data_IF_858842777846
#
_entry.id   IF_858842777846
#
_cell.length_a   1.000
_cell.length_b   1.000
_cell.length_c   1.000
_cell.angle_alpha   90.00
_cell.angle_beta   90.00
_cell.angle_gamma   90.00
#
_symmetry.space_group_name_H-M   'P 1'
#
loop_
_entity.id
_entity.type
_entity.pdbx_description
1 polymer ?
#
# COMPACT_ATOMS: atom_id res chain seq x y z
N UNK A 1 -1.74 46.23 27.27
CA UNK A 1 -0.87 45.19 27.86
C UNK A 1 -0.16 44.27 26.42
N UNK A 2 -1.13 43.58 25.43
CA UNK A 2 -0.71 42.95 24.36
C UNK A 2 0.58 43.53 23.08
N UNK A 3 0.49 44.75 23.17
CA UNK A 3 1.84 45.65 22.43
C UNK A 3 2.93 44.85 23.81
N UNK A 4 2.89 45.35 24.49
CA UNK A 4 4.06 45.59 25.24
C UNK A 4 4.48 43.90 25.67
N UNK A 5 3.61 43.07 25.63
CA UNK A 5 4.03 41.18 25.35
C UNK A 5 4.94 41.28 23.88
N UNK A 6 4.21 41.41 22.81
CA UNK A 6 5.11 41.51 21.49
C UNK A 6 6.20 42.21 21.83
N UNK A 7 6.23 43.31 22.18
CA UNK A 7 7.83 43.76 22.31
C UNK A 7 8.79 43.43 22.96
N UNK A 8 8.77 42.80 24.28
CA UNK A 8 9.68 41.85 25.18
C UNK A 8 9.30 40.75 24.13
N UNK A 9 8.82 40.30 23.67
CA UNK A 9 9.34 38.66 22.94
C UNK A 9 10.19 39.40 21.77
N UNK A 10 9.87 40.32 20.87
CA UNK A 10 10.41 40.87 19.61
C UNK A 10 12.38 40.87 20.43
N UNK A 11 12.17 42.28 21.46
CA UNK A 11 13.89 42.29 22.19
C UNK A 11 14.47 40.74 22.94
N UNK A 12 13.47 40.19 23.49
CA UNK A 12 14.22 38.61 24.01
C UNK A 12 14.63 37.82 22.65
N UNK A 13 14.15 37.63 21.47
CA UNK A 13 14.73 37.72 20.20
C UNK A 13 15.76 37.94 19.39
N UNK A 14 15.78 39.31 19.77
CA UNK A 14 17.13 39.98 18.77
C UNK A 14 18.46 39.74 19.61
N UNK A 15 17.96 39.80 21.44
CA UNK A 15 19.00 39.46 22.24
C UNK A 15 19.60 38.19 22.34
N UNK A 16 18.90 36.71 21.84
CA UNK A 16 19.14 35.86 21.76
C UNK A 16 19.92 35.44 20.15
N UNK A 17 19.68 36.24 19.55
CA UNK A 17 20.80 36.33 18.07
C UNK A 17 21.86 37.34 18.06
N UNK A 18 21.70 38.25 18.82
CA UNK A 18 23.30 38.73 19.11
C UNK A 18 24.22 38.01 20.37
N UNK A 19 23.68 37.29 21.45
CA UNK A 19 24.17 36.51 22.21
C UNK A 19 23.75 34.83 22.27
N UNK A 20 24.86 34.65 21.48
CA UNK A 20 24.34 32.56 22.06
C UNK A 20 24.29 32.25 23.18
N UNK A 21 24.88 33.03 24.56
CA UNK A 21 24.53 32.57 25.53
C UNK A 21 23.51 33.36 26.84
N UNK A 22 23.13 34.34 25.70
CA UNK A 22 21.43 34.68 26.62
C UNK A 22 20.59 33.59 26.84
N UNK A 23 20.31 32.98 27.78
CA UNK A 23 19.01 32.46 28.35
C UNK A 23 18.12 33.11 28.06
N UNK A 24 17.04 32.32 27.22
CA UNK A 24 15.33 32.86 27.87
C UNK A 24 14.97 33.19 28.68
N UNK A 25 13.96 33.97 29.00
CA UNK A 25 13.32 34.45 30.46
C UNK A 25 12.30 33.17 30.15
N UNK A 26 12.36 32.60 31.71
CA UNK A 26 10.93 31.22 32.16
C UNK A 26 9.48 32.25 31.36
N UNK A 27 9.43 31.71 30.24
CA UNK A 27 7.71 31.80 29.71
C UNK A 27 8.21 32.65 28.71
N UNK A 28 9.43 32.83 28.16
CA UNK A 28 9.46 32.78 26.41
C UNK A 28 9.04 31.66 26.18
N UNK A 29 8.01 32.03 24.79
CA UNK A 29 8.10 31.02 23.59
C UNK A 29 8.39 31.69 22.45
N UNK A 30 9.06 31.45 21.32
CA UNK A 30 9.80 32.18 20.12
C UNK A 30 8.32 32.15 19.15
N UNK A 31 8.31 33.21 19.01
CA UNK A 31 7.11 33.94 18.22
C UNK A 31 7.17 32.66 16.86
N UNK A 32 6.84 31.92 16.58
CA UNK A 32 6.34 30.99 15.72
C UNK A 32 5.58 32.05 14.20
N UNK A 33 6.39 32.30 13.32
CA UNK A 33 5.96 32.50 11.48
C UNK A 33 4.29 31.91 11.38
N UNK A 34 3.47 32.25 11.51
CA UNK A 34 1.97 31.81 10.55
C UNK A 34 1.54 32.48 9.74
N UNK A 35 1.00 31.75 8.52
CA UNK A 35 0.64 31.86 7.02
C UNK A 35 -0.96 30.94 7.13
N UNK A 36 -2.25 31.69 6.71
CA UNK A 36 -3.27 31.48 6.30
C UNK A 36 -3.57 31.53 5.60
N UNK A 37 -4.15 30.65 4.57
CA UNK A 37 -4.21 30.35 2.97
C UNK A 37 -5.71 29.79 3.00
N UNK A 38 -6.80 30.37 2.27
CA UNK A 38 -8.19 29.74 2.53
C UNK A 38 -8.03 28.69 0.63
N UNK A 39 -8.78 27.98 0.95
CA UNK A 39 -9.15 26.89 0.21
C UNK A 39 -10.64 27.67 -0.48
N UNK A 40 -10.51 28.19 -2.26
CA UNK A 40 -10.82 27.99 -2.85
C UNK A 40 -12.77 27.32 -2.75
N UNK A 41 -13.11 26.50 -2.38
CA UNK A 41 -13.96 25.34 -2.33
C UNK A 41 -15.31 25.88 -2.95
N UNK A 42 -15.47 27.13 -2.75
CA UNK A 42 -16.45 27.95 -3.37
C UNK A 42 -17.03 28.19 -5.11
N UNK A 43 -15.57 27.99 -4.93
CA UNK A 43 -15.24 28.07 -7.20
C UNK A 43 -15.88 26.91 -7.65
N UNK A 44 -15.21 25.61 -6.36
CA UNK A 44 -14.64 24.16 -7.26
C UNK A 44 -15.30 23.69 -6.48
N UNK A 45 -16.73 23.43 -5.97
CA UNK A 45 -17.15 22.15 -5.25
C UNK A 45 -16.80 21.12 -5.49
N UNK A 46 -16.63 20.43 -6.70
CA UNK A 46 -16.57 19.28 -7.30
C UNK A 46 -14.96 18.72 -7.55
N UNK A 47 -14.00 19.90 -6.81
CA UNK A 47 -12.46 19.10 -6.80
C UNK A 47 -11.86 19.23 -5.18
N UNK A 48 -11.41 18.17 -5.13
CA UNK A 48 -11.00 17.72 -3.58
C UNK A 48 -9.88 18.08 -3.47
N UNK A 49 -9.58 19.53 -3.09
CA UNK A 49 -8.25 20.31 -2.62
C UNK A 49 -7.61 19.65 -1.57
N UNK A 50 -8.31 18.86 -0.55
CA UNK A 50 -8.10 18.87 0.74
C UNK A 50 -7.48 17.15 0.40
N UNK A 51 -7.64 16.45 -0.37
CA UNK A 51 -7.23 15.18 -0.80
C UNK A 51 -6.15 14.77 -1.62
N UNK A 52 -5.98 15.72 -2.24
CA UNK A 52 -4.41 16.33 -3.15
C UNK A 52 -3.55 16.90 -2.17
N UNK A 53 -3.84 17.88 -1.09
CA UNK A 53 -2.43 18.02 -0.34
C UNK A 53 -2.06 17.53 0.88
N UNK A 54 -2.86 16.67 1.58
CA UNK A 54 -2.56 15.60 2.29
C UNK A 54 -2.28 14.40 1.33
N UNK A 55 -2.76 14.21 0.73
CA UNK A 55 -2.66 12.69 -0.31
C UNK A 55 -2.77 11.25 0.47
N UNK A 56 -2.27 10.36 0.29
CA UNK A 56 -2.62 8.65 0.55
C UNK A 56 -2.22 8.53 2.30
N UNK A 57 -2.66 8.57 2.87
CA UNK A 57 -2.35 8.24 4.35
C UNK A 57 -1.62 9.77 5.26
N UNK A 58 -1.60 10.80 4.54
CA UNK A 58 -1.09 12.16 4.55
C UNK A 58 0.77 12.03 4.41
N UNK A 59 1.27 11.22 3.34
CA UNK A 59 2.13 11.72 3.04
C UNK A 59 3.18 12.38 1.85
N UNK A 60 2.03 13.13 1.49
CA UNK A 60 2.41 14.37 0.75
C UNK A 60 2.41 15.24 1.68
N UNK A 61 1.29 15.78 2.58
CA UNK A 61 1.65 16.60 3.70
C UNK A 61 3.13 16.35 4.01
N UNK A 62 2.92 14.92 4.84
CA UNK A 62 4.46 14.71 5.44
C UNK A 62 5.54 15.31 4.80
N UNK A 63 5.47 14.78 3.54
CA UNK A 63 6.81 15.12 2.60
C UNK A 63 7.06 16.87 2.43
N UNK A 64 6.07 17.41 2.36
CA UNK A 64 5.97 19.27 2.33
C UNK A 64 6.65 19.87 3.61
N UNK A 65 6.06 19.03 4.34
CA UNK A 65 6.37 19.64 5.99
C UNK A 65 7.44 19.29 5.97
N UNK A 66 8.40 18.13 5.45
CA UNK A 66 9.80 17.61 5.83
C UNK A 66 10.58 18.85 5.63
N UNK A 67 10.32 18.62 3.64
CA UNK A 67 11.30 19.40 3.00
C UNK A 67 11.37 20.88 2.99
N UNK A 68 9.85 22.04 3.43
CA UNK A 68 10.32 23.12 4.40
C UNK A 68 10.55 23.42 5.47
N UNK A 69 11.01 22.23 6.32
CA UNK A 69 10.59 22.36 8.12
C UNK A 69 9.61 23.16 8.43
N UNK A 70 8.55 23.21 8.10
CA UNK A 70 7.18 23.33 8.22
C UNK A 70 6.23 22.91 8.74
N UNK A 71 5.57 23.49 9.72
CA UNK A 71 4.46 21.98 9.68
C UNK A 71 3.21 22.82 9.54
N UNK A 72 2.29 22.11 8.24
CA UNK A 72 1.31 22.38 7.77
C UNK A 72 -0.25 21.81 8.29
N UNK A 73 -1.46 22.66 8.97
CA UNK A 73 -2.51 21.99 9.25
C UNK A 73 -3.29 22.33 8.49
N UNK A 74 -4.54 21.59 8.25
CA UNK A 74 -5.70 22.15 7.63
C UNK A 74 -6.77 21.76 8.83
N UNK A 75 -7.36 23.17 8.50
CA UNK A 75 -8.57 23.87 9.31
C UNK A 75 -9.38 23.77 8.53
N UNK A 76 -11.39 24.00 9.14
CA UNK A 76 -12.29 24.40 8.60
C UNK A 76 -13.03 23.45 8.43
N UNK A 77 -14.51 24.27 8.33
CA UNK A 77 -15.76 23.05 8.18
C UNK A 77 -15.32 22.20 6.69
N UNK A 78 -15.11 20.61 6.77
CA UNK A 78 -14.88 19.57 5.72
C UNK A 78 -13.47 19.21 6.00
N UNK A 79 -12.76 19.65 6.56
CA UNK A 79 -11.47 19.22 7.27
C UNK A 79 -11.10 17.25 7.79
N UNK A 80 -12.19 17.37 8.48
CA UNK A 80 -12.52 15.76 9.49
C UNK A 80 -13.12 15.16 8.48
N UNK A 81 -12.78 13.76 7.90
CA UNK A 81 -13.12 12.86 7.69
C UNK A 81 -14.97 12.64 8.18
N UNK A 82 -15.71 12.61 7.37
CA UNK A 82 -17.22 11.94 8.11
C UNK A 82 -17.22 10.64 8.33
N UNK A 83 -17.17 10.42 10.07
CA UNK A 83 -17.29 9.29 10.35
C UNK A 83 -16.20 9.00 11.19
N UNK A 84 -15.01 10.38 11.39
CA UNK A 84 -14.69 10.11 12.66
C UNK A 84 -14.68 11.79 12.90
N UNK A 85 -15.63 11.82 13.90
CA UNK A 85 -16.21 12.94 14.83
C UNK A 85 -14.21 12.65 15.97
N UNK A 86 -13.71 14.02 15.72
CA UNK A 86 -12.57 13.71 16.57
C UNK A 86 -12.96 13.80 18.03
N UNK A 87 -13.16 12.70 18.69
CA UNK A 87 -13.21 12.44 20.31
C UNK A 87 -12.82 13.45 20.93
N UNK A 88 -12.27 14.80 20.53
CA UNK A 88 -12.01 15.61 21.16
C UNK A 88 -12.84 17.32 21.27
N UNK A 89 -14.31 16.72 20.82
CA UNK A 89 -15.12 17.88 20.40
C UNK A 89 -16.73 17.23 20.45
N UNK A 90 -17.15 16.79 21.12
CA UNK A 90 -18.29 16.54 21.64
C UNK A 90 -19.33 15.18 21.74
N UNK A 91 -18.77 14.16 22.52
CA UNK A 91 -19.77 13.37 22.71
C UNK A 91 -19.28 13.05 23.83
N UNK A 92 -19.14 13.80 25.14
CA UNK A 92 -19.59 13.19 26.41
C UNK A 92 -19.27 14.27 27.61
N UNK A 93 -20.41 15.29 27.92
CA UNK A 93 -20.68 15.75 29.41
C UNK A 93 -20.04 17.88 29.37
N UNK A 94 -20.05 17.85 28.13
CA UNK A 94 -20.17 19.81 28.37
C UNK A 94 -21.47 20.34 28.49
N UNK A 95 -22.23 20.65 29.49
CA UNK A 95 -23.60 21.42 29.40
C UNK A 95 -23.65 22.85 29.49
N UNK A 96 -22.53 23.64 28.34
CA UNK A 96 -22.48 24.93 28.62
C UNK A 96 -21.91 25.08 26.90
N UNK A 97 -23.03 25.52 26.03
CA UNK A 97 -22.89 25.85 24.59
C UNK A 97 -22.05 26.96 23.95
N UNK A 98 -20.62 26.89 24.24
CA UNK A 98 -19.53 27.93 24.19
C UNK A 98 -19.04 26.99 22.76
N UNK A 99 -19.22 27.19 21.75
CA UNK A 99 -18.56 26.63 20.51
C UNK A 99 -16.87 27.37 20.71
N UNK A 100 -16.46 25.88 20.20
CA UNK A 100 -14.82 25.94 19.97
C UNK A 100 -14.68 27.56 18.87
N UNK A 101 -13.34 28.05 18.80
CA UNK A 101 -13.30 28.99 17.90
C UNK A 101 -12.21 28.10 17.04
N UNK A 102 -13.24 28.57 15.53
CA UNK A 102 -12.46 27.96 14.16
C UNK A 102 -13.64 26.64 13.67
N UNK A 103 -14.83 26.17 14.15
CA UNK A 103 -15.59 25.63 13.68
C UNK A 103 -16.39 25.86 12.29
N UNK A 104 -16.17 27.49 12.53
CA UNK A 104 -17.34 28.01 11.43
C UNK A 104 -16.81 28.51 10.09
N UNK A 105 -15.10 27.95 10.78
CA UNK A 105 -14.39 28.95 9.29
C UNK A 105 -14.29 28.31 8.41
N UNK A 106 -13.95 28.88 7.09
CA UNK A 106 -14.61 28.68 5.53
C UNK A 106 -12.46 27.33 5.62
N UNK A 107 -12.68 26.19 4.61
CA UNK A 107 -11.57 25.29 4.88
C UNK A 107 -10.32 26.33 4.12
N UNK A 108 -9.36 26.24 5.01
CA UNK A 108 -7.79 26.62 5.01
C UNK A 108 -7.10 25.86 5.62
N UNK A 109 -5.93 26.29 5.11
CA UNK A 109 -4.70 26.00 5.43
C UNK A 109 -3.93 26.77 6.45
N UNK A 110 -2.89 26.51 7.38
CA UNK A 110 -2.22 26.89 8.78
C UNK A 110 -1.04 26.52 8.41
N UNK A 111 -0.11 26.94 8.27
CA UNK A 111 1.35 27.03 7.66
C UNK A 111 2.16 27.84 9.19
N UNK A 112 3.09 26.76 9.96
CA UNK A 112 3.62 27.85 10.91
C UNK A 112 4.93 27.00 10.50
N UNK A 113 5.96 28.16 10.74
CA UNK A 113 7.23 28.26 10.40
C UNK A 113 8.05 29.00 11.56
N UNK A 114 9.54 28.34 11.77
CA UNK A 114 10.23 29.13 12.61
C UNK A 114 11.21 29.97 11.48
N UNK A 115 11.10 29.98 10.10
CA UNK A 115 12.09 30.95 9.20
C UNK A 115 10.90 31.56 8.46
N UNK A 116 10.70 32.72 7.81
CA UNK A 116 10.29 33.23 6.86
C UNK A 116 10.00 32.88 5.43
N UNK A 117 11.65 32.60 5.30
CA UNK A 117 11.53 31.99 3.42
C UNK A 117 11.14 30.70 3.41
N UNK A 118 11.45 29.73 4.57
CA UNK A 118 10.55 28.38 4.66
C UNK A 118 9.01 28.59 4.66
N UNK A 119 8.05 29.46 5.29
CA UNK A 119 6.94 29.83 5.28
C UNK A 119 6.26 30.38 4.15
N UNK A 120 7.29 30.80 3.24
CA UNK A 120 6.72 31.36 1.81
C UNK A 120 7.28 30.18 0.95
N UNK A 121 8.20 29.16 0.87
CA UNK A 121 8.60 28.19 0.21
C UNK A 121 7.07 27.44 0.11
N UNK A 122 6.47 27.11 1.75
CA UNK A 122 5.54 26.15 1.72
C UNK A 122 4.53 26.78 1.32
N UNK A 123 4.02 27.60 1.53
CA UNK A 123 3.02 28.79 0.94
C UNK A 123 2.71 29.14 -0.71
N UNK A 124 3.91 28.97 -1.31
CA UNK A 124 3.71 28.54 -2.42
C UNK A 124 3.73 27.42 -3.18
N UNK A 125 3.95 26.27 -2.29
CA UNK A 125 3.87 24.56 -2.85
C UNK A 125 2.64 24.34 -2.69
N UNK A 126 2.00 25.07 -1.83
CA UNK A 126 0.07 24.82 -1.35
C UNK A 126 -0.29 25.39 -2.07
N UNK A 127 -0.27 26.75 -2.74
CA UNK A 127 -0.60 27.66 -3.53
C UNK A 127 -1.07 26.98 -4.82
N UNK A 128 0.23 26.44 -5.09
CA UNK A 128 0.49 25.64 -6.82
C UNK A 128 -0.42 24.13 -6.44
N UNK A 129 -1.33 24.00 -5.66
CA UNK A 129 -2.13 22.98 -5.48
C UNK A 129 -3.53 23.10 -5.12
N UNK A 130 -3.53 24.57 -5.10
CA UNK A 130 -4.67 25.61 -5.22
C UNK A 130 -5.30 25.83 -6.78
N UNK A 131 -4.91 25.87 -7.45
CA UNK A 131 -4.67 25.68 -8.74
C UNK A 131 -5.55 24.63 -9.09
N UNK A 132 -6.72 24.54 -9.75
CA UNK A 132 -7.88 23.36 -10.40
C UNK A 132 -6.72 22.79 -11.73
N UNK A 133 -6.10 21.77 -11.56
CA UNK A 133 -5.71 21.17 -12.97
C UNK A 133 -6.68 20.08 -13.61
N UNK A 134 -6.81 20.32 -14.48
CA UNK A 134 -7.91 18.83 -15.07
C UNK A 134 -7.04 17.16 -14.89
N UNK A 135 -8.27 16.87 -14.53
CA UNK A 135 -7.86 15.35 -14.06
C UNK A 135 -6.92 14.52 -14.91
N UNK A 136 -7.19 14.79 -16.05
CA UNK A 136 -6.43 14.04 -17.16
C UNK A 136 -4.70 14.89 -17.38
N UNK A 137 -4.59 15.87 -16.93
CA UNK A 137 -3.66 16.64 -16.59
C UNK A 137 -2.47 16.93 -15.35
N UNK A 138 -2.81 16.30 -14.31
CA UNK A 138 -2.91 16.01 -13.20
C UNK A 138 -2.02 14.76 -12.90
N UNK A 139 -0.93 14.76 -13.40
CA UNK A 139 0.10 13.76 -12.99
C UNK A 139 0.17 13.35 -11.13
N UNK A 140 0.36 14.60 -10.62
CA UNK A 140 0.33 14.21 -9.31
C UNK A 140 -0.93 13.47 -8.22
N UNK A 141 -2.36 13.70 -9.05
CA UNK A 141 -3.32 12.95 -8.52
C UNK A 141 -3.31 11.31 -9.22
N UNK A 142 -2.81 10.99 -10.19
CA UNK A 142 -2.73 10.22 -10.70
C UNK A 142 -1.70 9.08 -9.93
N UNK A 143 -0.43 9.57 -9.80
CA UNK A 143 0.39 9.09 -9.01
C UNK A 143 -0.24 8.76 -7.74
N UNK A 144 -0.79 9.74 -6.89
CA UNK A 144 -1.19 9.50 -4.86
C UNK A 144 -1.75 8.30 -5.52
N UNK A 145 -3.13 8.45 -6.48
CA UNK A 145 -4.17 7.37 -6.75
C UNK A 145 -3.12 5.93 -6.87
N UNK A 146 -2.22 5.57 -7.45
CA UNK A 146 -1.74 4.68 -7.87
C UNK A 146 -1.00 4.40 -6.15
N UNK A 147 -0.51 5.00 -5.78
CA UNK A 147 0.23 4.87 -4.59
C UNK A 147 -0.72 4.61 -3.87
N UNK A 148 -1.79 5.15 -3.40
CA UNK A 148 -2.70 4.56 -3.03
C UNK A 148 -3.61 3.48 -2.74
N UNK A 149 -3.50 2.74 -4.27
CA UNK A 149 -3.22 1.39 -4.82
C UNK A 149 -2.86 0.66 -4.23
N UNK A 150 -1.55 0.68 -4.29
CA UNK A 150 -0.15 0.30 -3.75
C UNK A 150 -0.23 -0.41 -2.46
N UNK A 151 -0.62 0.60 -1.34
CA UNK A 151 -0.49 0.94 0.21
C UNK A 151 -2.05 0.00 1.19
N UNK A 152 -2.82 0.09 -0.41
CA UNK A 152 -3.99 -0.80 0.06
C UNK A 152 -4.05 -2.10 -0.42
N UNK A 153 -3.21 -2.86 -1.23
CA UNK A 153 -2.96 -4.40 -1.87
C UNK A 153 -3.84 -4.12 -2.63
N UNK A 154 -4.47 -3.12 -3.43
CA UNK A 154 -6.10 -3.36 -4.66
C UNK A 154 -5.03 -2.75 -5.51
N UNK A 155 -3.51 -2.56 -5.60
CA UNK A 155 -3.11 -2.31 -7.14
C UNK A 155 -3.13 -3.91 -7.21
N UNK A 156 -3.97 -4.30 -8.13
CA UNK A 156 -3.43 -5.28 -9.25
C UNK A 156 -2.26 -4.10 -10.15
N UNK A 157 -1.56 -5.04 -10.13
CA UNK A 157 -0.33 -4.78 -11.01
C UNK A 157 -1.02 -5.00 -12.56
N UNK A 158 -1.76 -4.40 -13.13
CA UNK A 158 -2.40 -4.27 -14.54
C UNK A 158 -0.96 -4.40 -15.52
N UNK A 159 -0.78 -5.90 -15.65
CA UNK A 159 -1.02 -6.20 -16.96
C UNK A 159 -0.39 -7.69 -17.15
N UNK A 160 -0.16 -8.27 -16.44
CA UNK A 160 0.52 -9.72 -16.31
C UNK A 160 -0.36 -10.76 -16.91
N UNK A 161 -0.62 -11.04 -17.90
CA UNK A 161 -1.64 -12.59 -17.83
C UNK A 161 -1.04 -13.78 -17.21
N UNK A 162 -1.89 -14.37 -16.59
CA UNK A 162 -1.52 -15.42 -15.27
C UNK A 162 -1.89 -16.57 -16.08
N UNK A 163 -1.65 -16.74 -17.87
CA UNK A 163 -1.06 -17.62 -18.60
C UNK A 163 -0.06 -17.88 -19.02
N UNK A 164 1.10 -16.63 -19.41
CA UNK A 164 1.59 -16.28 -20.01
C UNK A 164 3.14 -15.07 -19.22
N UNK A 165 2.25 -14.58 -18.68
CA UNK A 165 3.20 -13.73 -17.79
C UNK A 165 3.49 -12.58 -18.78
N UNK A 166 2.96 -12.36 -20.09
CA UNK A 166 3.50 -10.95 -20.60
C UNK A 166 2.12 -10.05 -20.52
N UNK A 167 3.08 -8.85 -20.43
CA UNK A 167 2.18 -7.52 -20.01
C UNK A 167 1.33 -6.86 -21.12
N UNK A 168 0.27 -6.55 -20.78
CA UNK A 168 -1.16 -5.89 -22.28
C UNK A 168 -2.03 -6.73 -22.24
N UNK A 169 -2.57 -7.52 -21.52
CA UNK A 169 -3.77 -8.32 -21.88
C UNK A 169 -4.38 -9.00 -20.87
N UNK A 170 -5.41 -9.18 -20.90
CA UNK A 170 -6.14 -10.27 -20.12
C UNK A 170 -6.26 -11.71 -20.02
N UNK A 171 -6.08 -12.83 -19.14
CA UNK A 171 -6.19 -14.17 -19.27
C UNK A 171 -6.96 -14.47 -20.46
N UNK A 172 -8.37 -14.06 -20.98
CA UNK A 172 -9.42 -13.25 -21.70
C UNK A 172 -8.85 -13.63 -22.83
N UNK A 173 -7.72 -12.95 -23.53
CA UNK A 173 -7.49 -12.30 -24.40
C UNK A 173 -5.62 -12.58 -25.03
N UNK A 174 -5.41 -13.33 -24.37
CA UNK A 174 -4.08 -14.11 -24.35
C UNK A 174 -3.83 -15.40 -24.95
N UNK A 175 -2.80 -14.58 -26.24
CA UNK A 175 -2.38 -15.20 -27.82
C UNK A 175 -1.98 -16.51 -27.46
N UNK A 176 -1.45 -16.99 -26.10
CA UNK A 176 -0.86 -18.14 -26.11
C UNK A 176 -2.38 -18.98 -24.94
N UNK A 177 -3.44 -18.51 -25.00
CA UNK A 177 -3.91 -19.31 -24.15
C UNK A 177 -4.58 -20.95 -24.79
N UNK A 178 -4.04 -20.90 -26.47
CA UNK A 178 -4.52 -22.14 -26.82
C UNK A 178 -2.60 -23.25 -27.21
N UNK A 179 -1.92 -22.44 -26.62
CA UNK A 179 -0.31 -23.12 -26.76
C UNK A 179 0.11 -23.78 -25.96
N UNK A 180 -0.20 -23.71 -24.57
CA UNK A 180 0.57 -23.99 -23.85
C UNK A 180 -0.73 -25.36 -22.95
N UNK A 181 -1.40 -25.91 -23.58
CA UNK A 181 -2.76 -27.12 -23.39
C UNK A 181 -2.46 -28.57 -24.08
N UNK A 182 -1.42 -29.18 -24.21
CA UNK A 182 -1.59 -30.43 -24.29
C UNK A 182 -2.56 -30.86 -23.32
N UNK A 183 -3.74 -31.52 -23.91
CA UNK A 183 -4.41 -32.24 -23.40
C UNK A 183 -4.29 -33.65 -22.81
N UNK A 184 -3.62 -34.19 -21.65
CA UNK A 184 -3.42 -34.86 -21.16
C UNK A 184 -4.03 -36.26 -21.85
N UNK A 185 -3.38 -37.12 -22.57
CA UNK A 185 -4.25 -38.19 -23.26
C UNK A 185 -4.88 -39.20 -21.96
N UNK A 186 -5.61 -38.87 -20.90
CA UNK A 186 -5.57 -39.64 -20.11
C UNK A 186 -6.53 -40.37 -20.08
N UNK A 187 -6.34 -41.68 -20.52
CA UNK A 187 -6.97 -42.86 -20.77
C UNK A 187 -7.39 -43.58 -19.78
N UNK A 188 -8.41 -44.77 -19.41
CA UNK A 188 -8.73 -45.72 -18.02
C UNK A 188 -7.50 -46.72 -18.37
N UNK A 189 -7.29 -47.13 -17.49
CA UNK A 189 -5.95 -47.72 -17.10
C UNK A 189 -6.26 -49.24 -17.49
N UNK A 190 -7.49 -49.55 -16.92
CA UNK A 190 -8.22 -50.73 -17.00
C UNK A 190 -8.68 -51.31 -18.34
N UNK A 191 -9.07 -50.15 -19.70
CA UNK A 191 -9.99 -50.33 -20.72
C UNK A 191 -9.41 -49.57 -22.01
N UNK A 192 -8.46 -48.50 -21.79
CA UNK A 192 -8.16 -48.08 -22.39
C UNK A 192 -8.77 -46.50 -23.16
N UNK A 193 -10.13 -46.80 -22.61
CA UNK A 193 -11.07 -45.88 -22.94
C UNK A 193 -10.88 -44.59 -22.57
N UNK A 194 -11.36 -43.20 -23.27
CA UNK A 194 -10.90 -41.32 -23.21
C UNK A 194 -12.25 -40.99 -22.66
N UNK A 195 -13.47 -41.84 -22.90
CA UNK A 195 -14.57 -41.41 -21.95
C UNK A 195 -15.04 -41.42 -20.48
N UNK A 196 -14.11 -41.70 -19.66
CA UNK A 196 -14.38 -41.85 -18.52
C UNK A 196 -12.92 -42.11 -17.52
N UNK A 197 -12.92 -41.12 -16.13
CA UNK A 197 -11.89 -41.52 -15.18
C UNK A 197 -11.71 -43.43 -15.00
N UNK A 198 -10.37 -43.52 -14.88
CA UNK A 198 -10.15 -44.90 -14.05
C UNK A 198 -10.78 -45.23 -13.02
N UNK A 199 -11.37 -44.62 -12.15
CA UNK A 199 -12.13 -44.54 -10.90
C UNK A 199 -13.57 -45.18 -11.05
N UNK A 200 -14.11 -44.63 -12.08
CA UNK A 200 -15.24 -45.36 -12.38
C UNK A 200 -15.60 -46.56 -14.14
N UNK A 201 -14.56 -46.85 -14.28
CA UNK A 201 -14.27 -48.15 -15.38
C UNK A 201 -15.48 -49.31 -14.28
N UNK A 202 -16.13 -49.59 -15.35
CA UNK A 202 -17.02 -50.90 -15.57
C UNK A 202 -15.72 -51.97 -15.10
N UNK A 203 -14.85 -51.94 -15.70
CA UNK A 203 -13.76 -53.43 -15.71
C UNK A 203 -12.81 -53.16 -14.56
N UNK A 204 -13.32 -51.96 -13.64
CA UNK A 204 -11.92 -52.18 -12.34
C UNK A 204 -11.76 -53.46 -11.82
N UNK A 205 -13.15 -54.47 -12.09
CA UNK A 205 -12.50 -55.42 -10.61
C UNK A 205 -11.86 -56.80 -11.52
N UNK A 206 -11.67 -56.51 -12.83
CA UNK A 206 -10.97 -57.53 -13.71
C UNK A 206 -9.63 -57.23 -14.31
N UNK A 207 -8.84 -56.44 -13.12
CA UNK A 207 -7.22 -55.78 -13.31
C UNK A 207 -6.78 -55.06 -14.34
N UNK A 208 -5.68 -54.81 -15.18
CA UNK A 208 -5.43 -54.12 -16.08
C UNK A 208 -5.27 -55.53 -16.76
N UNK A 209 -6.27 -55.26 -18.24
CA UNK A 209 -6.55 -56.04 -19.16
C UNK A 209 -5.28 -55.68 -20.55
N UNK A 210 -4.26 -56.74 -20.47
CA UNK A 210 -2.99 -56.21 -21.53
C UNK A 210 -3.74 -56.54 -22.60
N UNK A 211 -3.94 -55.50 -23.23
CA UNK A 211 -4.05 -55.21 -24.62
C UNK A 211 -3.40 -55.64 -25.56
N UNK A 212 -3.22 -56.27 -26.82
CA UNK A 212 -1.85 -56.58 -27.86
C UNK A 212 -1.50 -55.35 -28.42
N UNK A 213 -0.63 -54.95 -27.53
CA UNK A 213 0.02 -53.75 -27.53
C UNK A 213 0.41 -52.66 -26.53
N UNK A 214 0.51 -52.82 -25.25
CA UNK A 214 1.33 -52.51 -24.38
C UNK A 214 2.69 -52.70 -24.07
N UNK A 215 3.54 -51.63 -24.55
CA UNK A 215 4.60 -51.45 -24.09
C UNK A 215 4.55 -51.03 -22.57
N UNK A 216 5.37 -51.96 -21.38
CA UNK A 216 5.54 -51.42 -20.38
C UNK A 216 6.14 -50.15 -20.01
N UNK A 217 5.41 -49.40 -19.35
CA UNK A 217 6.33 -47.41 -19.49
C UNK A 217 7.92 -48.69 -18.80
N UNK A 218 8.94 -47.92 -18.63
CA UNK A 218 10.04 -48.02 -18.56
C UNK A 218 10.21 -47.38 -17.12
N UNK A 219 9.50 -46.39 -16.64
CA UNK A 219 9.19 -45.36 -15.81
C UNK A 219 8.43 -46.29 -14.09
N UNK A 220 8.31 -47.32 -14.69
CA UNK A 220 7.85 -47.82 -13.26
C UNK A 220 8.57 -48.77 -13.17
N UNK A 221 9.57 -49.92 -13.98
CA UNK A 221 10.40 -50.21 -13.44
C UNK A 221 11.72 -49.45 -12.58
N UNK A 222 12.06 -48.26 -12.88
CA UNK A 222 12.91 -47.51 -12.40
C UNK A 222 12.76 -47.06 -11.22
N UNK A 223 10.99 -46.86 -10.87
CA UNK A 223 10.55 -46.18 -9.57
C UNK A 223 10.70 -47.47 -8.54
N UNK A 224 10.13 -48.65 -9.26
CA UNK A 224 9.64 -49.48 -8.41
C UNK A 224 11.52 -49.90 -7.93
N UNK A 225 12.69 -49.65 -8.40
CA UNK A 225 13.99 -50.46 -7.96
C UNK A 225 14.14 -49.28 -7.40
N UNK A 226 13.53 -48.06 -7.53
CA UNK A 226 13.95 -46.86 -6.86
C UNK A 226 13.88 -47.00 -4.99
N UNK A 227 12.32 -47.32 -5.31
CA UNK A 227 11.64 -47.26 -3.78
C UNK A 227 12.21 -48.99 -3.34
N UNK A 228 12.54 -49.37 -3.82
CA UNK A 228 13.04 -50.64 -3.28
C UNK A 228 14.55 -50.54 -2.55
N UNK A 229 15.23 -49.48 -2.90
CA UNK A 229 16.66 -49.03 -2.31
C UNK A 229 16.47 -48.60 -1.04
N UNK A 230 15.68 -47.71 -0.85
CA UNK A 230 15.05 -46.69 -0.09
C UNK A 230 14.28 -47.36 1.32
N UNK A 231 14.28 -48.58 1.45
CA UNK A 231 13.67 -49.29 2.48
C UNK A 231 15.07 -49.94 3.26
N UNK A 232 15.01 -49.81 4.57
CA UNK A 232 15.97 -49.60 5.34
C UNK A 232 16.02 -50.78 6.36
N UNK A 233 15.60 -51.44 6.55
CA UNK A 233 15.02 -52.78 7.06
C UNK A 233 15.66 -54.16 6.55
N UNK A 234 16.59 -53.98 5.08
CA UNK A 234 17.35 -55.46 4.78
C UNK A 234 18.52 -54.86 4.87
N UNK A 235 18.96 -56.06 5.86
CA UNK A 235 20.22 -56.58 6.02
C UNK A 235 20.61 -57.36 4.49
N UNK A 236 22.63 -57.06 4.55
CA UNK A 236 22.91 -57.28 3.09
C UNK A 236 22.90 -58.98 3.51
N UNK A 237 22.43 -60.07 2.36
CA UNK A 237 22.88 -61.30 2.39
C UNK A 237 24.32 -61.53 1.99
N UNK A 238 25.38 -61.89 2.48
CA UNK A 238 26.24 -62.60 1.65
C UNK A 238 27.71 -62.01 2.29
N UNK A 239 28.23 -62.76 3.60
CA UNK A 239 29.55 -62.65 4.28
C UNK A 239 29.28 -64.20 4.81
N UNK A 240 30.30 -65.30 4.58
CA UNK A 240 30.39 -67.03 4.99
C UNK A 240 31.32 -66.66 6.36
N UNK A 241 31.14 -67.81 7.19
CA UNK A 241 31.57 -67.70 8.78
C UNK A 241 33.57 -68.29 7.81
N UNK A 242 34.49 -67.49 8.10
CA UNK A 242 35.88 -68.41 8.26
C UNK A 242 35.96 -68.60 9.53
N UNK A 243 36.45 -69.78 9.78
CA UNK A 243 37.16 -70.34 11.02
C UNK A 243 38.25 -70.05 11.47
N UNK A 244 38.78 -70.26 12.69
CA UNK A 244 39.86 -69.63 13.53
C UNK A 244 39.66 -69.94 14.84
N UNK A 245 41.04 -70.91 15.06
CA UNK A 245 41.09 -71.75 16.62
C UNK A 245 41.44 -70.99 17.77
#
# INVERSE_FOLDING_TARGET
>A
QEKLQKERQELIEKAMKLNPLFRPPPGYRPQKLEKKIFIPVKEHPTYNFFGLIVGPRGNTQKKMEKETGTKILIRGRGSVKEGKRPHHAGDQGRNDGKPVPGENEDLHVLITADNQESLEKAAAMVQALLVPVDEEKNEHKKQQLRELAAINGTLRDDDYCRLCGEMGHKMWSCPERGKGWKAAEVSCIYCGDKSHPSSDCVHKDKGPMQGPGGQGNPLDEEYLNFMNELDPNKRPVGQQPGDDL
#
